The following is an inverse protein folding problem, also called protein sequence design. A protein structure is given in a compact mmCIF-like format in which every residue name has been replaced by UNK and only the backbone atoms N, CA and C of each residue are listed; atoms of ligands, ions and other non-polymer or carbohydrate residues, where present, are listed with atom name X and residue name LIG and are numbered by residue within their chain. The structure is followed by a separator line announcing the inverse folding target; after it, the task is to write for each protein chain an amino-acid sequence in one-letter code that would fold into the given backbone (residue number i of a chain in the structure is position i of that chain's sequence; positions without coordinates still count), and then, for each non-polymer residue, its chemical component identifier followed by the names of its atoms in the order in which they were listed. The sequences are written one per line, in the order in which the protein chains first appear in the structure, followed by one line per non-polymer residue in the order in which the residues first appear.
data_IF_374532100250
#
_entry.id   IF_374532100250
#
_cell.length_a   1.000
_cell.length_b   1.000
_cell.length_c   1.000
_cell.angle_alpha   90.00
_cell.angle_beta   90.00
_cell.angle_gamma   90.00
#
_symmetry.space_group_name_H-M   'P 1'
#
loop_
_entity.id
_entity.type
_entity.pdbx_description
1 polymer ?
#
# COMPACT_ATOMS: atom_id res chain seq x y z
N UNK A 1 8.88 19.26 3.77
CA UNK A 1 10.05 18.53 3.93
C UNK A 1 10.50 18.42 5.33
N UNK A 2 10.65 17.30 6.30
CA UNK A 2 11.03 17.30 8.03
C UNK A 2 12.27 16.99 7.10
N UNK A 3 13.32 17.45 7.38
CA UNK A 3 14.91 17.00 7.30
C UNK A 3 15.04 16.29 8.81
N UNK A 4 15.03 15.09 8.36
CA UNK A 4 15.19 13.72 9.32
C UNK A 4 16.57 13.77 9.62
N UNK A 5 17.00 14.53 10.79
CA UNK A 5 18.84 14.17 11.66
C UNK A 5 18.74 12.44 11.49
N UNK A 6 20.01 12.60 11.79
CA UNK A 6 19.82 11.37 12.46
C UNK A 6 20.72 10.61 13.17
N UNK A 7 20.10 11.50 14.02
CA UNK A 7 20.11 10.86 15.41
C UNK A 7 19.20 10.78 16.76
N UNK A 8 17.63 10.90 15.39
CA UNK A 8 16.36 10.39 16.13
C UNK A 8 15.89 8.88 15.79
N UNK A 9 16.60 8.19 16.75
CA UNK A 9 16.39 6.94 16.74
C UNK A 9 14.62 6.74 16.96
N UNK A 10 13.92 7.35 17.74
CA UNK A 10 12.27 7.19 17.30
C UNK A 10 11.65 7.70 15.76
N UNK A 11 12.52 7.78 15.38
CA UNK A 11 11.90 8.62 13.76
C UNK A 11 12.65 7.07 12.90
N UNK A 12 14.02 6.52 12.77
CA UNK A 12 14.32 5.08 12.69
C UNK A 12 13.16 4.36 13.22
N UNK A 13 12.83 3.90 14.13
CA UNK A 13 11.83 3.33 15.32
C UNK A 13 10.56 3.42 14.15
N UNK A 14 9.94 4.26 14.08
CA UNK A 14 8.95 4.69 13.62
C UNK A 14 8.94 4.53 12.10
N UNK A 15 9.87 4.72 11.41
CA UNK A 15 9.65 3.95 9.95
C UNK A 15 9.87 2.08 9.98
N UNK A 16 10.56 1.72 10.33
CA UNK A 16 10.50 0.14 10.66
C UNK A 16 8.95 -0.44 11.07
N UNK A 17 8.49 0.32 12.04
CA UNK A 17 7.07 -0.20 12.71
C UNK A 17 6.23 0.31 11.63
N UNK A 18 6.55 1.15 10.72
CA UNK A 18 5.00 1.17 9.32
C UNK A 18 5.51 -0.03 8.22
N UNK A 19 6.89 -0.05 8.23
CA UNK A 19 7.05 -1.10 7.30
C UNK A 19 6.70 -2.19 7.91
N UNK A 20 6.93 -2.30 9.20
CA UNK A 20 6.43 -4.08 9.63
C UNK A 20 4.70 -3.96 9.15
N UNK A 21 4.07 -2.78 9.88
CA UNK A 21 2.26 -2.54 9.30
C UNK A 21 2.10 -2.91 8.63
N UNK A 22 2.78 -2.42 7.17
CA UNK A 22 2.41 -2.63 5.77
C UNK A 22 1.97 -3.63 5.02
N UNK A 23 3.63 -4.78 5.68
CA UNK A 23 3.88 -6.12 5.53
C UNK A 23 2.86 -7.01 6.22
N UNK A 24 2.72 -6.29 7.67
CA UNK A 24 1.51 -7.73 7.82
C UNK A 24 0.06 -7.53 7.04
N UNK A 25 -0.52 -5.92 7.10
CA UNK A 25 -1.87 -5.74 6.20
C UNK A 25 -1.39 -6.44 5.20
N UNK A 26 -1.07 -6.19 4.08
CA UNK A 26 -0.18 -7.43 3.02
C UNK A 26 -0.83 -8.33 2.83
N UNK A 27 -0.44 -9.64 4.17
CA UNK A 27 -0.07 -10.42 4.21
C UNK A 27 -1.58 -10.58 4.76
N UNK A 28 -2.39 -10.20 5.26
CA UNK A 28 -4.06 -10.57 6.03
C UNK A 28 -4.50 -10.39 4.61
N UNK A 29 -4.24 -9.36 3.61
CA UNK A 29 -5.21 -9.20 2.34
C UNK A 29 -5.20 -10.26 1.97
N UNK A 30 -4.13 -10.87 1.52
CA UNK A 30 -3.64 -12.15 0.43
C UNK A 30 -4.44 -13.32 1.66
N UNK A 31 -4.09 -13.64 2.60
CA UNK A 31 -5.29 -14.37 3.19
C UNK A 31 -6.44 -14.42 3.56
N UNK A 32 -7.32 -13.22 3.28
CA UNK A 32 -8.70 -13.10 3.12
C UNK A 32 -9.07 -13.43 1.73
N UNK A 33 -8.11 -12.51 0.64
CA UNK A 33 -8.44 -13.06 -0.91
C UNK A 33 -8.60 -14.21 -1.01
N UNK A 34 -7.65 -15.59 -0.29
CA UNK A 34 -7.66 -16.74 -0.73
C UNK A 34 -8.74 -17.52 0.36
N UNK A 35 -9.64 -16.61 1.18
CA UNK A 35 -10.50 -17.13 1.78
C UNK A 35 -11.79 -16.52 0.96
N UNK A 36 -11.47 -16.02 0.16
CA UNK A 36 -12.95 -14.98 -0.10
C UNK A 36 -13.41 -14.09 -0.08
N UNK A 37 -13.24 -13.53 1.20
CA UNK A 37 -13.35 -11.88 1.89
C UNK A 37 -12.24 -10.41 1.31
N UNK A 38 -13.33 -9.62 1.31
CA UNK A 38 -12.94 -8.31 1.04
C UNK A 38 -12.71 -7.68 2.19
N UNK A 39 -11.87 -6.78 2.47
CA UNK A 39 -11.98 -5.49 3.64
C UNK A 39 -11.23 -4.50 3.55
N UNK A 40 -12.22 -3.35 2.92
CA UNK A 40 -11.77 -1.99 2.57
C UNK A 40 -10.90 -1.68 3.33
N UNK A 41 -11.73 -1.37 4.64
CA UNK A 41 -10.60 -0.95 5.79
C UNK A 41 -9.31 -1.34 5.55
N UNK A 42 -8.98 -2.78 5.54
CA UNK A 42 -7.97 -3.36 5.68
C UNK A 42 -6.84 -2.62 4.82
N UNK A 43 -7.23 -2.71 2.88
CA UNK A 43 -6.52 -2.07 1.98
C UNK A 43 -6.71 -0.67 2.30
N UNK A 44 -7.29 0.13 2.88
CA UNK A 44 -6.96 1.37 2.79
C UNK A 44 -6.28 1.74 4.01
N UNK A 45 -5.41 1.16 5.28
CA UNK A 45 -4.19 1.43 5.98
C UNK A 45 -3.54 0.50 5.43
N UNK A 46 -3.35 -0.71 4.29
CA UNK A 46 -1.84 -1.02 3.64
C UNK A 46 -1.77 0.00 2.87
N UNK A 47 -2.58 0.79 2.03
CA UNK A 47 -1.70 1.89 0.77
C UNK A 47 -1.72 3.58 1.89
N UNK A 48 -2.18 3.47 2.67
CA UNK A 48 -1.85 4.82 3.78
C UNK A 48 -0.32 4.62 3.94
N UNK A 49 0.18 3.11 5.05
CA UNK A 49 1.59 2.46 4.94
C UNK A 49 2.18 2.68 3.84
N UNK A 50 1.87 1.91 2.49
CA UNK A 50 2.42 2.05 1.79
C UNK A 50 2.86 3.66 1.00
N UNK A 51 2.23 4.76 1.21
CA UNK A 51 2.01 5.73 0.74
C UNK A 51 3.14 6.53 1.60
N UNK A 52 3.42 6.62 2.75
CA UNK A 52 4.19 6.91 4.36
C UNK A 52 5.64 6.51 3.63
N UNK A 53 5.70 4.99 3.54
CA UNK A 53 6.88 4.55 3.16
C UNK A 53 7.80 5.20 1.72
N UNK A 54 6.50 5.16 1.02
CA UNK A 54 6.80 5.90 -0.29
C UNK A 54 7.42 7.05 -0.23
N UNK A 55 6.64 8.01 0.60
CA UNK A 55 6.63 9.61 0.80
C UNK A 55 8.48 10.05 1.62
N UNK A 56 8.60 8.88 2.93
CA UNK A 56 9.94 9.06 2.92
C UNK A 56 11.44 8.55 2.55
N UNK A 57 10.72 7.89 1.73
CA UNK A 57 11.92 7.23 0.87
C UNK A 57 12.61 8.66 -0.62
N UNK A 58 11.83 9.81 -0.27
CA UNK A 58 11.55 10.89 -1.90
C UNK A 58 10.71 10.48 -3.07
N UNK A 59 10.11 8.85 -3.36
CA UNK A 59 9.54 8.64 -4.47
C UNK A 59 8.37 9.56 -4.70
N UNK A 60 8.09 9.90 -6.14
CA UNK A 60 7.04 10.86 -6.09
C UNK A 60 5.82 10.01 -6.86
N UNK A 61 4.83 9.65 -6.85
CA UNK A 61 3.94 9.02 -7.75
C UNK A 61 4.10 8.72 -9.26
N UNK A 62 4.21 7.55 -9.82
CA UNK A 62 4.53 7.51 -11.06
C UNK A 62 3.10 7.64 -11.52
N UNK A 63 2.87 8.24 -13.07
CA UNK A 63 1.55 8.01 -13.85
C UNK A 63 1.61 6.84 -14.12
N UNK A 64 0.33 6.16 -13.84
CA UNK A 64 0.04 4.63 -13.81
C UNK A 64 -0.05 4.64 -15.72
N UNK A 65 0.81 4.21 -15.96
CA UNK A 65 0.01 3.69 -17.67
C UNK A 65 -0.90 3.30 -18.40
N UNK A 66 -1.09 3.54 -19.27
CA UNK A 66 -2.65 3.39 -19.54
C UNK A 66 -3.44 1.85 -19.55
N UNK A 67 -2.17 1.33 -20.28
CA UNK A 67 -1.95 -0.68 -20.15
C UNK A 67 -2.42 -0.63 -19.18
N UNK A 68 -1.73 -0.33 -17.94
CA UNK A 68 -2.12 -0.95 -16.68
C UNK A 68 -3.74 -0.62 -16.45
N UNK A 69 -4.01 0.01 -16.53
CA UNK A 69 -5.51 0.74 -16.34
C UNK A 69 -6.44 -0.10 -17.06
N UNK A 70 -6.09 -0.57 -18.19
CA UNK A 70 -7.35 -1.23 -18.77
C UNK A 70 -7.27 -2.69 -18.75
N UNK A 71 -6.02 -3.17 -17.90
CA UNK A 71 -5.65 -4.37 -17.62
C UNK A 71 -6.26 -4.78 -16.14
N UNK A 72 -6.58 -3.20 -15.78
CA UNK A 72 -7.17 -3.41 -14.64
C UNK A 72 -8.83 -3.26 -14.18
N UNK A 73 -8.99 -3.03 -15.49
CA UNK A 73 -10.62 -2.76 -16.01
C UNK A 73 -11.46 -4.05 -16.75
N UNK A 74 -9.82 -4.39 -17.38
CA UNK A 74 -10.78 -5.95 -17.79
C UNK A 74 -10.47 -6.94 -17.20
N UNK A 75 -9.74 -7.16 -15.97
CA UNK A 75 -9.90 -8.05 -14.58
C UNK A 75 -11.41 -8.18 -13.93
N UNK A 76 -11.60 -6.88 -13.89
CA UNK A 76 -12.47 -6.70 -13.00
C UNK A 76 -13.92 -6.78 -13.84
N UNK A 77 -13.87 -6.68 -15.09
CA UNK A 77 -14.99 -6.78 -15.95
C UNK A 77 -15.05 -8.69 -15.63
N UNK A 78 -14.22 -9.34 -15.87
CA UNK A 78 -14.04 -10.81 -16.40
C UNK A 78 -14.41 -11.09 -14.77
N UNK A 79 -14.30 -10.79 -13.65
CA UNK A 79 -14.73 -11.19 -12.78
C UNK A 79 -15.64 -10.64 -11.69
N UNK A 80 -17.13 -9.81 -12.73
CA UNK A 80 -17.76 -9.59 -12.24
C UNK A 80 -18.36 -8.22 -10.80
N UNK A 81 -16.82 -7.59 -10.90
CA UNK A 81 -16.86 -6.69 -10.09
C UNK A 81 -17.04 -5.18 -10.40
N UNK A 82 -17.87 -4.34 -10.26
CA UNK A 82 -18.23 -3.29 -10.30
C UNK A 82 -17.59 -2.11 -9.59
N UNK A 83 -16.98 -0.63 -10.32
CA UNK A 83 -17.23 0.25 -9.35
C UNK A 83 -18.20 0.60 -8.40
#
# INVERSE_FOLDING_TARGET
MIAFRPDNIDVMVAVRLVRFARNALLAATLKLDDAGYACAALDDLYADCAGLVADWAGRKPKSVPDHIVRAAVEYRRQHGRSY
#
